data_IF_608694394542
#
_entry.id   IF_608694394542
#
_cell.length_a   1.000
_cell.length_b   1.000
_cell.length_c   1.000
_cell.angle_alpha   90.00
_cell.angle_beta   90.00
_cell.angle_gamma   90.00
#
_symmetry.space_group_name_H-M   'P 1'
#
loop_
_entity.id
_entity.type
_entity.pdbx_description
1 polymer ?
#
# COMPACT_ATOMS: atom_id res chain seq x y z
N UNK A 1 -34.26 10.41 29.42
CA UNK A 1 -33.62 9.62 29.36
C UNK A 1 -33.47 8.08 28.17
N UNK A 2 -34.06 7.75 28.23
CA UNK A 2 -34.76 6.70 27.30
C UNK A 2 -34.84 7.01 25.81
N UNK A 3 -35.01 8.09 25.68
CA UNK A 3 -35.37 8.84 24.12
C UNK A 3 -33.85 8.83 23.54
N UNK A 4 -32.78 9.43 24.47
CA UNK A 4 -31.28 9.61 24.33
C UNK A 4 -30.97 8.57 23.72
N UNK A 5 -30.90 6.93 24.30
CA UNK A 5 -30.31 5.81 24.28
C UNK A 5 -31.01 5.47 22.88
N UNK A 6 -31.94 5.67 22.21
CA UNK A 6 -32.89 5.16 20.68
C UNK A 6 -31.49 6.18 19.95
N UNK A 7 -31.29 7.35 20.22
CA UNK A 7 -30.65 8.05 19.07
C UNK A 7 -29.18 7.75 19.18
N UNK A 8 -28.46 7.74 20.41
CA UNK A 8 -27.50 7.10 20.30
C UNK A 8 -27.11 6.09 19.41
N UNK A 9 -27.90 4.69 20.20
CA UNK A 9 -28.02 3.52 19.36
C UNK A 9 -28.03 3.72 17.66
N UNK A 10 -29.16 4.68 17.20
CA UNK A 10 -28.71 5.14 15.88
C UNK A 10 -27.80 5.71 15.10
N UNK A 11 -27.21 6.52 16.00
CA UNK A 11 -26.14 7.32 15.86
C UNK A 11 -24.90 6.05 15.90
N UNK A 12 -24.79 5.52 16.16
CA UNK A 12 -23.74 4.39 16.53
C UNK A 12 -23.96 3.30 14.95
N UNK A 13 -25.44 3.13 15.03
CA UNK A 13 -25.39 1.57 14.10
C UNK A 13 -25.31 2.53 12.60
N UNK A 14 -25.56 4.18 12.42
CA UNK A 14 -25.10 4.96 11.21
C UNK A 14 -23.36 4.87 11.06
N UNK A 15 -22.91 4.80 11.83
CA UNK A 15 -21.54 5.25 11.78
C UNK A 15 -20.57 3.78 11.23
N UNK A 16 -21.49 2.25 11.77
CA UNK A 16 -21.11 1.03 11.33
C UNK A 16 -21.89 0.90 9.89
N UNK A 17 -22.77 1.31 9.45
CA UNK A 17 -23.63 1.14 8.34
C UNK A 17 -22.77 2.21 7.30
N UNK A 18 -22.05 3.22 7.65
CA UNK A 18 -21.16 4.47 6.61
C UNK A 18 -20.28 3.58 6.09
N UNK A 19 -19.75 2.59 6.64
CA UNK A 19 -18.86 1.30 5.38
C UNK A 19 -17.86 1.75 5.01
N UNK A 20 -17.09 3.08 5.01
CA UNK A 20 -15.70 3.41 4.64
C UNK A 20 -14.80 2.57 6.08
N UNK A 21 -14.90 1.71 6.14
CA UNK A 21 -13.84 0.30 6.78
C UNK A 21 -12.92 0.29 5.98
N UNK A 22 -11.96 0.44 4.89
CA UNK A 22 -11.19 -0.23 3.91
C UNK A 22 -10.91 -1.26 4.32
N UNK A 23 -11.22 -2.24 5.35
CA UNK A 23 -10.59 -3.66 5.59
C UNK A 23 -11.89 -4.52 5.86
N UNK A 24 -11.68 -5.94 5.81
CA UNK A 24 -12.40 -6.65 6.31
C UNK A 24 -13.08 -7.05 7.66
N UNK A 25 -14.58 -6.90 8.42
CA UNK A 25 -14.89 -6.98 9.21
C UNK A 25 -14.52 -7.82 10.51
N UNK A 26 -14.11 -6.67 10.90
CA UNK A 26 -13.05 -7.17 12.63
C UNK A 26 -11.52 -7.26 12.28
N UNK A 27 -10.93 -6.64 11.00
CA UNK A 27 -9.78 -6.65 10.45
C UNK A 27 -8.90 -5.40 10.56
N UNK A 28 -9.11 -4.89 11.73
CA UNK A 28 -8.52 -3.26 12.39
C UNK A 28 -7.21 -3.35 12.04
N UNK A 29 -6.14 -4.74 11.58
CA UNK A 29 -4.97 -4.18 11.10
C UNK A 29 -4.79 -4.33 9.50
N UNK A 30 -5.86 -4.13 8.76
CA UNK A 30 -5.83 -4.62 7.44
C UNK A 30 -4.92 -5.94 6.79
N UNK A 31 -4.56 -6.51 7.51
CA UNK A 31 -3.59 -8.35 7.27
C UNK A 31 -3.56 -8.61 5.84
N UNK A 32 -4.46 -8.51 5.38
CA UNK A 32 -4.87 -8.90 3.94
C UNK A 32 -4.56 -7.85 2.93
N UNK A 33 -3.95 -6.98 3.37
CA UNK A 33 -3.33 -5.77 2.03
C UNK A 33 -2.08 -6.52 1.59
N UNK A 34 -1.29 -7.34 2.05
CA UNK A 34 -0.06 -8.11 1.97
C UNK A 34 -0.37 -9.32 1.59
N UNK A 35 -1.85 -9.70 1.13
CA UNK A 35 -2.49 -10.95 0.22
C UNK A 35 -2.83 -10.63 -0.86
N UNK A 36 -3.08 -9.06 -1.10
CA UNK A 36 -3.47 -8.55 -2.11
C UNK A 36 -2.36 -9.09 -3.41
N UNK A 37 -3.17 -9.12 -5.09
CA UNK A 37 -2.23 -9.38 -5.69
C UNK A 37 -1.61 -8.04 -6.04
N UNK A 38 -2.08 -7.06 -6.24
CA UNK A 38 -1.24 -5.55 -6.26
C UNK A 38 -0.10 -6.04 -5.35
N UNK A 39 -0.57 -5.88 -4.21
CA UNK A 39 0.80 -5.38 -2.92
C UNK A 39 1.80 -6.86 -3.17
N UNK A 40 1.63 -8.10 -3.53
CA UNK A 40 2.63 -8.92 -3.94
C UNK A 40 3.15 -8.87 -5.28
N UNK A 41 2.98 -7.97 -6.25
CA UNK A 41 3.31 -7.76 -7.41
C UNK A 41 4.22 -6.77 -7.04
N UNK A 42 4.08 -5.51 -6.53
CA UNK A 42 4.45 -4.22 -6.37
C UNK A 42 5.92 -4.88 -5.41
N UNK A 43 6.02 -5.63 -4.18
CA UNK A 43 6.57 -6.36 -3.43
C UNK A 43 7.67 -6.87 -4.35
N UNK A 44 7.50 -7.90 -5.55
CA UNK A 44 8.22 -8.84 -6.09
C UNK A 44 8.73 -7.74 -7.09
N UNK A 45 8.39 -6.74 -7.55
CA UNK A 45 9.03 -5.63 -8.19
C UNK A 45 9.97 -4.83 -7.55
N UNK A 46 9.88 -4.53 -6.23
CA UNK A 46 10.42 -3.86 -5.52
C UNK A 46 11.67 -4.66 -5.14
N UNK A 47 12.13 -5.79 -4.65
CA UNK A 47 12.93 -6.59 -4.39
C UNK A 47 13.81 -6.94 -5.83
N UNK A 48 13.38 -7.38 -7.07
CA UNK A 48 14.18 -7.51 -8.40
C UNK A 48 14.95 -5.93 -8.71
N UNK A 49 14.01 -4.76 -8.71
CA UNK A 49 14.19 -3.30 -9.48
C UNK A 49 15.46 -2.68 -8.24
N UNK A 50 15.09 -2.81 -6.89
CA UNK A 50 16.82 -2.96 -5.62
C UNK A 50 17.56 -3.62 -5.97
N UNK A 51 17.36 -5.17 -6.13
CA UNK A 51 18.97 -6.25 -6.46
C UNK A 51 19.30 -5.29 -8.13
N UNK A 52 18.61 -4.92 -8.90
CA UNK A 52 19.43 -4.37 -10.02
C UNK A 52 19.85 -3.49 -9.70
N UNK A 53 19.60 -2.29 -9.72
CA UNK A 53 19.78 -0.89 -8.50
C UNK A 53 21.07 -1.14 -8.25
N UNK A 54 21.23 -2.29 -7.07
CA UNK A 54 22.26 -2.08 -5.97
C UNK A 54 23.55 -2.83 -6.93
N UNK A 55 23.53 -3.26 -8.13
CA UNK A 55 24.32 -3.97 -9.10
C UNK A 55 24.97 -2.44 -9.89
N UNK A 56 24.07 -1.98 -10.06
CA UNK A 56 24.58 -0.64 -11.31
C UNK A 56 25.14 0.02 -10.73
N UNK A 57 24.60 1.26 -9.95
CA UNK A 57 24.36 2.39 -8.90
C UNK A 57 25.18 2.19 -7.91
N UNK A 58 26.05 3.51 -7.49
CA UNK A 58 25.72 3.79 -6.07
C UNK A 58 24.94 4.04 -5.27
N UNK A 59 24.45 2.78 -4.79
CA UNK A 59 23.12 2.59 -4.22
C UNK A 59 22.75 3.56 -2.94
N UNK A 60 21.54 4.34 -2.71
CA UNK A 60 21.66 5.05 -1.51
C UNK A 60 19.86 4.68 -1.41
N UNK A 61 19.59 5.47 -0.12
CA UNK A 61 18.06 5.64 0.52
C UNK A 61 17.11 5.99 -0.33
N UNK A 62 17.53 7.27 -0.75
CA UNK A 62 17.09 7.78 -1.62
C UNK A 62 16.36 7.19 -3.14
N UNK A 63 17.47 6.23 -3.56
CA UNK A 63 17.05 5.43 -4.57
C UNK A 63 16.30 4.09 -4.63
N UNK A 64 16.30 3.96 -3.08
CA UNK A 64 15.31 2.53 -2.34
C UNK A 64 13.84 3.16 -2.40
N UNK A 65 13.80 4.47 -1.97
CA UNK A 65 11.99 5.17 -1.70
C UNK A 65 11.56 4.96 -3.19
N UNK A 66 12.35 5.55 -3.85
CA UNK A 66 11.90 6.21 -5.41
C UNK A 66 11.72 4.79 -5.93
N UNK A 67 12.19 3.82 -5.95
CA UNK A 67 11.93 2.20 -6.79
C UNK A 67 10.84 1.98 -5.86
N UNK A 68 10.66 1.77 -4.47
CA UNK A 68 9.58 1.44 -3.50
C UNK A 68 7.97 2.15 -4.12
N UNK A 69 8.08 3.74 -3.97
CA UNK A 69 7.37 4.59 -5.18
C UNK A 69 6.85 3.94 -6.58
N UNK A 70 7.56 3.46 -7.10
CA UNK A 70 7.49 3.83 -8.86
C UNK A 70 6.91 2.33 -8.92
N UNK A 71 7.63 0.83 -8.04
CA UNK A 71 7.15 -0.57 -8.02
C UNK A 71 5.70 -0.77 -7.16
N UNK A 72 5.05 0.69 -6.34
CA UNK A 72 4.03 0.45 -5.64
C UNK A 72 2.68 1.21 -6.99
N UNK A 73 3.33 1.96 -7.83
CA UNK A 73 2.48 2.91 -8.49
C UNK A 73 2.50 1.85 -9.99
N UNK A 74 3.47 1.51 -10.45
CA UNK A 74 3.55 0.36 -11.52
C UNK A 74 4.41 -1.04 -11.13
N UNK A 75 3.63 -1.91 -10.79
CA UNK A 75 4.55 -3.16 -10.59
C UNK A 75 5.53 -3.88 -11.62
N UNK A 76 4.90 -3.29 -12.87
CA UNK A 76 6.05 -4.02 -14.05
C UNK A 76 7.31 -2.58 -14.32
N UNK A 77 7.39 -1.99 -13.52
CA UNK A 77 8.60 -1.25 -13.55
C UNK A 77 9.81 -1.86 -13.83
N UNK A 78 10.69 -1.15 -14.88
CA UNK A 78 12.12 -1.49 -14.78
C UNK A 78 13.22 -0.71 -14.26
N UNK A 79 14.11 -0.51 -13.73
CA UNK A 79 14.95 0.55 -12.85
C UNK A 79 15.75 0.53 -14.65
N UNK A 80 16.12 -0.55 -15.41
CA UNK A 80 17.29 -0.43 -16.46
C UNK A 80 16.51 0.59 -17.59
N UNK A 81 15.61 0.99 -17.61
CA UNK A 81 14.94 2.02 -18.43
C UNK A 81 14.06 2.88 -18.21
N UNK A 82 14.47 3.24 -17.01
CA UNK A 82 14.20 4.65 -16.14
C UNK A 82 15.65 6.05 -16.48
N UNK A 83 14.67 6.50 -17.44
CA UNK A 83 15.75 8.16 -17.45
C UNK A 83 16.01 8.64 -16.87
N UNK A 84 15.98 8.21 -15.45
CA UNK A 84 16.61 9.42 -13.71
C UNK A 84 17.93 8.27 -13.64
N UNK A 85 18.32 7.38 -14.06
CA UNK A 85 18.96 7.01 -13.30
C UNK A 85 19.57 5.94 -15.20
N UNK A 86 19.89 6.66 -15.87
CA UNK A 86 20.60 5.93 -17.70
C UNK A 86 21.62 6.99 -17.44
N UNK A 87 22.55 6.86 -17.54
CA UNK A 87 24.33 7.38 -17.49
C UNK A 87 23.88 8.59 -18.52
#
# INVERSE_FOLDING_TARGET
>A
MKSYFKVISLITYSFLLLGCYPCDFLDWNCNRVAETSWYKNSEKCRREQQGIARIKIKYTEDIDMDIYHKCLDNPSYKFEFDPKYSD
#
